data_IF_997955633612
#
_entry.id   IF_997955633612
#
_cell.length_a   1.000
_cell.length_b   1.000
_cell.length_c   1.000
_cell.angle_alpha   90.00
_cell.angle_beta   90.00
_cell.angle_gamma   90.00
#
_symmetry.space_group_name_H-M   'P 1'
#
loop_
_entity.id
_entity.type
_entity.pdbx_description
1 polymer ?
#
# COMPACT_ATOMS: atom_id res chain seq x y z
N UNK A 1 -40.58 38.92 -18.64
CA UNK A 1 -39.40 38.19 -19.42
C UNK A 1 -38.86 36.71 -18.23
N UNK A 2 -38.73 35.66 -19.18
CA UNK A 2 -39.34 34.56 -18.65
C UNK A 2 -38.18 33.67 -17.63
N UNK A 3 -38.19 33.41 -16.54
CA UNK A 3 -37.89 32.44 -15.26
C UNK A 3 -38.05 30.89 -16.12
N UNK A 4 -37.11 30.52 -16.14
CA UNK A 4 -36.63 28.87 -16.72
C UNK A 4 -36.55 27.98 -15.48
N UNK A 5 -37.29 27.38 -15.14
CA UNK A 5 -37.21 25.72 -14.91
C UNK A 5 -36.05 24.88 -14.93
N UNK A 6 -35.75 24.62 -13.67
CA UNK A 6 -35.17 23.86 -12.76
C UNK A 6 -35.71 22.95 -12.23
N UNK A 7 -35.59 21.90 -13.52
CA UNK A 7 -36.65 20.37 -13.33
C UNK A 7 -35.55 19.55 -12.20
N UNK A 8 -36.22 18.85 -10.97
CA UNK A 8 -35.22 17.72 -10.32
C UNK A 8 -36.28 16.86 -10.62
N UNK A 9 -35.71 15.23 -10.49
CA UNK A 9 -35.87 14.32 -11.09
C UNK A 9 -37.11 13.92 -9.35
N UNK A 10 -37.79 12.87 -9.88
CA UNK A 10 -39.03 12.58 -8.68
C UNK A 10 -38.53 11.22 -7.68
N UNK A 11 -38.45 11.48 -6.47
CA UNK A 11 -38.32 10.84 -5.32
C UNK A 11 -39.62 9.83 -5.78
N UNK A 12 -39.32 8.34 -6.10
CA UNK A 12 -40.18 7.16 -5.93
C UNK A 12 -40.68 6.33 -4.53
N UNK A 13 -41.23 6.73 -3.99
CA UNK A 13 -41.54 6.24 -2.75
C UNK A 13 -43.09 6.02 -2.29
N UNK A 14 -43.45 5.20 -2.57
CA UNK A 14 -45.12 5.34 -2.05
C UNK A 14 -45.95 4.17 -2.92
N UNK A 15 -46.84 3.47 -2.69
CA UNK A 15 -47.82 2.76 -1.79
C UNK A 15 -47.87 1.28 -2.29
N UNK A 16 -48.41 -0.14 -1.40
CA UNK A 16 -49.16 -0.22 -1.03
C UNK A 16 -49.49 -1.04 -0.21
N UNK A 17 -49.93 -1.16 1.16
CA UNK A 17 -50.33 -2.20 2.11
C UNK A 17 -51.35 -2.80 1.75
N UNK A 18 -51.77 -4.19 1.44
CA UNK A 18 -53.15 -4.94 1.61
C UNK A 18 -53.01 -6.22 1.37
N UNK A 19 -53.46 -7.00 1.99
CA UNK A 19 -53.73 -8.66 1.89
C UNK A 19 -53.03 -9.88 2.69
N UNK A 20 -53.98 -9.75 4.04
CA UNK A 20 -53.42 -11.33 4.93
C UNK A 20 -54.12 -12.41 4.36
N UNK A 21 -53.19 -13.17 4.17
CA UNK A 21 -54.20 -14.60 3.43
C UNK A 21 -52.64 -15.69 3.86
N UNK A 22 -52.79 -16.23 5.40
CA UNK A 22 -52.57 -17.40 5.80
C UNK A 22 -53.12 -18.38 5.21
N UNK A 23 -52.63 -19.28 4.48
CA UNK A 23 -52.50 -20.82 4.16
C UNK A 23 -51.89 -21.45 3.48
N UNK A 24 -51.33 -22.75 3.74
CA UNK A 24 -50.77 -23.78 2.82
C UNK A 24 -49.42 -23.52 2.43
N UNK A 25 -48.69 -24.99 3.48
CA UNK A 25 -47.23 -25.11 2.85
C UNK A 25 -46.80 -25.81 1.90
N UNK A 26 -45.77 -25.12 1.67
CA UNK A 26 -44.82 -26.06 0.55
C UNK A 26 -43.26 -25.50 0.38
N UNK A 27 -42.50 -26.53 0.88
CA UNK A 27 -41.06 -26.17 1.12
C UNK A 27 -40.03 -26.54 -0.23
N UNK A 28 -39.32 -25.08 -0.94
CA UNK A 28 -38.86 -25.61 -2.46
C UNK A 28 -37.46 -25.44 -1.57
N UNK A 29 -36.96 -26.56 -1.00
CA UNK A 29 -35.68 -26.97 -0.75
C UNK A 29 -34.87 -27.59 -1.98
N UNK A 30 -34.52 -26.30 -3.04
CA UNK A 30 -34.38 -27.04 -4.05
C UNK A 30 -33.72 -25.98 -5.07
N UNK A 31 -32.28 -26.10 -4.43
CA UNK A 31 -31.54 -25.04 -5.10
C UNK A 31 -30.72 -25.70 -6.36
N UNK A 32 -30.08 -25.34 -7.39
CA UNK A 32 -29.68 -25.70 -8.07
C UNK A 32 -28.49 -26.59 -8.10
N UNK A 33 -28.72 -28.33 -8.72
CA UNK A 33 -27.81 -29.38 -8.42
C UNK A 33 -26.25 -28.76 -8.65
N UNK A 34 -25.25 -28.82 -7.64
CA UNK A 34 -23.82 -28.57 -7.80
C UNK A 34 -23.40 -29.54 -9.32
N UNK A 35 -22.59 -28.52 -10.25
CA UNK A 35 -22.47 -29.14 -10.94
C UNK A 35 -21.61 -30.83 -10.66
N UNK A 36 -21.55 -31.87 -11.63
CA UNK A 36 -20.86 -32.79 -11.29
C UNK A 36 -19.25 -32.64 -11.31
N UNK A 37 -18.52 -33.50 -9.96
CA UNK A 37 -17.52 -33.28 -9.95
C UNK A 37 -16.65 -33.94 -10.26
N UNK A 38 -15.91 -33.47 -11.17
CA UNK A 38 -15.12 -33.85 -12.81
C UNK A 38 -13.82 -34.35 -11.95
N UNK A 39 -13.67 -34.80 -10.89
CA UNK A 39 -12.51 -35.72 -10.71
C UNK A 39 -11.40 -35.31 -10.37
N UNK A 40 -11.28 -34.08 -10.36
CA UNK A 40 -9.79 -33.34 -9.78
C UNK A 40 -9.30 -34.21 -8.76
N UNK A 41 -8.41 -35.10 -8.51
CA UNK A 41 -7.81 -35.35 -7.82
C UNK A 41 -6.55 -34.43 -7.12
N UNK A 42 -7.40 -33.32 -6.44
CA UNK A 42 -6.46 -31.93 -5.77
C UNK A 42 -5.78 -32.85 -5.14
N UNK A 43 -4.50 -33.22 -5.30
CA UNK A 43 -3.12 -33.71 -4.70
C UNK A 43 -3.40 -32.76 -3.19
N UNK A 44 -2.62 -33.86 -2.46
CA UNK A 44 -3.09 -33.33 -1.01
C UNK A 44 -1.68 -32.97 -0.73
N UNK A 45 -1.97 -31.26 -0.29
CA UNK A 45 -1.33 -30.29 0.91
C UNK A 45 -0.43 -30.11 0.17
N UNK A 46 -0.35 -29.34 -1.22
CA UNK A 46 0.45 -28.06 -1.54
C UNK A 46 0.31 -27.33 -0.15
N UNK A 47 1.88 -27.41 0.59
CA UNK A 47 2.10 -26.79 1.81
C UNK A 47 1.95 -24.88 0.59
N UNK A 48 1.83 -24.02 1.40
CA UNK A 48 1.76 -22.80 0.98
C UNK A 48 3.25 -22.47 0.81
N UNK A 49 4.08 -22.79 1.46
CA UNK A 49 5.35 -22.60 1.67
C UNK A 49 6.64 -23.94 2.21
N UNK A 50 7.79 -24.11 1.83
CA UNK A 50 8.63 -24.56 2.57
C UNK A 50 9.02 -24.42 3.70
N UNK A 51 8.98 -25.85 4.73
CA UNK A 51 8.82 -25.24 6.15
C UNK A 51 9.98 -24.66 6.84
N UNK A 52 10.82 -24.70 6.43
CA UNK A 52 12.19 -23.50 6.55
C UNK A 52 11.87 -22.16 6.54
N UNK A 53 11.09 -21.71 5.53
CA UNK A 53 10.35 -20.18 5.41
C UNK A 53 9.24 -20.19 5.98
N UNK A 54 8.32 -20.90 7.35
CA UNK A 54 7.48 -20.78 8.05
C UNK A 54 7.05 -18.96 7.98
N UNK A 55 7.73 -18.82 8.90
CA UNK A 55 7.59 -17.39 9.21
C UNK A 55 7.93 -16.30 7.98
N UNK A 56 7.22 -15.75 7.05
CA UNK A 56 8.01 -15.03 6.12
C UNK A 56 6.49 -14.32 6.03
N UNK A 57 6.74 -12.84 5.48
CA UNK A 57 5.57 -11.77 5.38
C UNK A 57 4.81 -12.15 4.10
N UNK A 58 5.00 -12.93 3.09
CA UNK A 58 4.09 -13.09 2.39
C UNK A 58 3.38 -14.10 2.39
N UNK A 59 3.31 -15.17 3.75
CA UNK A 59 2.75 -15.94 3.93
C UNK A 59 1.26 -16.07 5.12
N UNK A 60 0.30 -16.84 4.55
CA UNK A 60 -0.50 -16.56 6.07
C UNK A 60 -0.69 -16.88 7.54
N UNK A 61 1.11 -17.07 8.15
CA UNK A 61 1.44 -16.97 9.50
C UNK A 61 1.79 -15.95 9.78
N UNK A 62 1.89 -14.85 8.62
CA UNK A 62 2.17 -13.13 8.81
C UNK A 62 1.27 -12.49 9.80
N UNK A 63 0.47 -13.59 9.73
CA UNK A 63 -0.99 -12.20 10.76
C UNK A 63 -0.26 -13.02 12.21
N UNK A 64 0.01 -13.96 12.58
CA UNK A 64 0.80 -14.48 14.06
C UNK A 64 1.54 -13.49 14.80
N UNK A 65 2.20 -12.81 13.97
CA UNK A 65 3.23 -11.64 14.13
C UNK A 65 2.69 -10.90 15.10
N UNK A 66 1.38 -10.21 15.13
CA UNK A 66 0.85 -9.50 16.01
C UNK A 66 -0.51 -9.91 17.13
N UNK A 67 -0.21 -11.74 17.18
CA UNK A 67 -1.34 -12.27 18.08
C UNK A 67 -1.31 -11.72 19.34
N UNK A 68 -0.35 -11.11 19.82
CA UNK A 68 -0.42 -10.52 21.30
C UNK A 68 -1.76 -9.14 21.19
N UNK A 69 -1.25 -8.72 19.97
CA UNK A 69 -2.19 -7.53 20.48
C UNK A 69 -3.61 -7.70 19.45
N UNK A 70 -3.99 -8.74 18.72
CA UNK A 70 -4.87 -9.23 18.36
C UNK A 70 -5.69 -9.95 19.24
N UNK A 71 -5.37 -10.43 20.40
CA UNK A 71 -6.30 -11.24 21.55
C UNK A 71 -6.69 -9.89 22.67
N UNK A 72 -6.27 -8.69 22.19
CA UNK A 72 -7.23 -7.42 22.62
C UNK A 72 -7.82 -6.88 22.10
N UNK A 73 -8.81 -7.29 21.13
CA UNK A 73 -9.66 -6.74 20.08
C UNK A 73 -10.96 -7.35 20.99
N UNK A 74 -10.94 -6.86 21.79
CA UNK A 74 -12.27 -7.36 22.69
C UNK A 74 -13.58 -5.98 22.65
N UNK A 75 -15.11 -6.99 22.18
CA UNK A 75 -15.73 -5.81 22.27
C UNK A 75 -16.19 -5.19 23.49
N UNK A 76 -16.45 -4.04 23.45
CA UNK A 76 -16.51 -3.04 24.44
C UNK A 76 -15.73 -2.25 25.69
N UNK A 77 -14.11 -2.68 24.57
CA UNK A 77 -12.79 -2.46 25.38
C UNK A 77 -11.90 -1.46 24.55
N UNK A 78 -11.31 -0.51 24.98
CA UNK A 78 -10.23 0.32 24.37
C UNK A 78 -9.45 -0.73 23.02
N UNK A 79 -9.40 -0.59 22.16
CA UNK A 79 -8.55 -1.14 20.91
C UNK A 79 -6.86 -0.95 21.24
N UNK A 80 -6.30 -1.82 20.94
CA UNK A 80 -4.96 -1.72 21.32
C UNK A 80 -4.13 -0.60 20.29
N UNK A 81 -3.21 0.06 20.24
CA UNK A 81 -2.67 1.06 19.67
C UNK A 81 -1.82 0.11 18.00
N UNK A 82 -1.85 0.85 17.01
CA UNK A 82 -1.90 0.08 15.53
C UNK A 82 -0.43 -0.30 15.79
N UNK A 83 0.49 -1.26 15.27
CA UNK A 83 1.51 -1.89 14.81
C UNK A 83 2.18 -0.79 13.94
N UNK A 84 1.76 -0.41 12.92
CA UNK A 84 2.08 0.14 11.90
C UNK A 84 0.67 1.53 11.42
N UNK A 85 1.45 2.59 11.46
CA UNK A 85 0.42 3.68 10.77
C UNK A 85 0.69 4.37 9.55
N UNK A 86 -0.32 4.12 8.55
CA UNK A 86 0.25 4.86 7.06
C UNK A 86 0.54 5.96 6.93
N UNK A 87 0.52 7.10 6.01
CA UNK A 87 0.93 8.53 6.47
C UNK A 87 1.18 8.94 4.85
N UNK A 88 0.40 9.31 4.32
CA UNK A 88 -0.23 9.87 2.83
C UNK A 88 0.11 11.63 2.92
N UNK A 89 1.56 11.79 2.48
CA UNK A 89 1.84 13.01 2.40
C UNK A 89 1.49 14.09 1.19
N UNK A 90 1.15 13.87 0.43
CA UNK A 90 0.42 14.69 -0.35
C UNK A 90 -0.33 13.61 -1.41
N UNK A 91 -1.18 14.58 -1.48
CA UNK A 91 -2.25 13.81 -2.87
C UNK A 91 -1.92 14.59 -4.32
N UNK A 92 -0.32 14.76 -4.32
CA UNK A 92 0.07 15.25 -5.55
C UNK A 92 0.61 13.78 -6.28
N UNK A 93 0.61 13.80 -7.44
CA UNK A 93 1.54 12.56 -7.96
C UNK A 93 2.05 13.45 -9.49
N UNK A 94 3.07 13.23 -9.88
CA UNK A 94 3.86 13.27 -10.88
C UNK A 94 4.04 12.14 -12.30
N UNK A 95 2.93 11.16 -11.96
CA UNK A 95 2.70 9.84 -13.16
C UNK A 95 0.89 10.02 -13.20
N UNK A 96 0.57 9.69 -13.88
CA UNK A 96 -0.74 9.11 -14.25
C UNK A 96 -0.92 7.57 -14.94
N UNK A 97 -1.02 6.84 -13.86
CA UNK A 97 -0.93 5.34 -14.03
C UNK A 97 -1.82 4.61 -14.41
N UNK A 98 -1.64 3.80 -14.99
CA UNK A 98 -2.99 3.39 -15.49
C UNK A 98 -3.69 2.20 -14.60
N UNK A 99 -3.27 2.14 -13.41
CA UNK A 99 -4.36 1.37 -12.17
C UNK A 99 -4.02 1.51 -11.34
N UNK A 100 -4.04 3.29 -10.68
CA UNK A 100 -3.33 3.90 -9.54
C UNK A 100 -5.18 3.93 -8.98
N UNK A 101 -4.42 3.22 -7.79
CA UNK A 101 -5.43 3.15 -6.47
C UNK A 101 -6.18 4.46 -5.72
N UNK A 102 -4.95 5.69 -5.98
CA UNK A 102 -5.27 6.96 -5.81
C UNK A 102 -5.82 7.41 -6.81
N UNK A 103 -6.22 7.29 -8.24
CA UNK A 103 -7.15 8.23 -9.01
C UNK A 103 -8.19 8.86 -8.39
N UNK A 104 -9.23 8.17 -7.29
CA UNK A 104 -10.10 9.22 -7.03
C UNK A 104 -9.50 9.94 -6.02
N UNK A 105 -8.88 9.84 -5.41
CA UNK A 105 -8.47 10.83 -4.35
C UNK A 105 -7.27 11.74 -5.33
N UNK A 106 -6.46 11.84 -5.86
CA UNK A 106 -6.11 12.88 -6.92
C UNK A 106 -7.11 13.09 -7.81
N UNK A 107 -8.17 13.05 -8.37
CA UNK A 107 -9.10 13.98 -9.14
C UNK A 107 -9.86 14.73 -8.49
N UNK A 108 -10.13 14.37 -6.90
CA UNK A 108 -10.94 15.37 -5.87
C UNK A 108 -10.36 16.39 -5.09
N UNK A 109 -8.85 15.63 -4.69
CA UNK A 109 -8.03 16.25 -3.23
C UNK A 109 -6.70 16.63 -4.24
N UNK A 110 -6.43 17.28 -5.46
CA UNK A 110 -4.97 17.56 -5.71
C UNK A 110 -4.42 18.58 -5.32
N UNK A 111 -3.10 18.31 -5.04
CA UNK A 111 -2.37 19.67 -4.43
C UNK A 111 -2.38 19.76 -3.17
N UNK A 112 -3.29 18.96 -2.19
CA UNK A 112 -3.17 19.01 -0.97
C UNK A 112 -2.23 18.56 -0.24
N UNK A 113 -1.09 19.00 0.50
CA UNK A 113 -0.31 18.52 1.53
C UNK A 113 -0.39 18.80 2.54
N UNK A 114 0.39 17.79 3.54
CA UNK A 114 1.00 17.98 4.86
C UNK A 114 1.90 19.00 5.38
N UNK A 115 1.67 20.03 5.97
CA UNK A 115 2.63 21.36 6.42
C UNK A 115 3.46 20.75 7.26
N UNK A 116 4.63 21.39 6.75
CA UNK A 116 6.21 20.68 8.05
C UNK A 116 5.47 20.50 9.35
N UNK A 117 4.63 21.15 9.90
CA UNK A 117 4.31 21.42 11.70
C UNK A 117 3.84 19.67 11.54
N UNK A 118 2.59 19.09 10.70
CA UNK A 118 1.77 18.12 10.60
C UNK A 118 2.94 16.94 10.40
N UNK A 119 3.79 16.97 9.59
CA UNK A 119 4.96 15.92 9.14
C UNK A 119 6.05 15.94 10.55
N UNK A 120 6.44 16.94 11.01
CA UNK A 120 7.14 16.86 12.58
C UNK A 120 6.78 16.05 13.82
N UNK A 121 5.01 16.66 13.57
CA UNK A 121 4.33 16.53 14.98
C UNK A 121 3.61 14.93 14.81
N UNK A 122 3.43 14.42 13.46
CA UNK A 122 2.60 12.69 14.11
C UNK A 122 4.23 12.15 14.71
N UNK A 123 5.15 11.52 13.84
CA UNK A 123 6.21 10.73 14.67
C UNK A 123 6.40 10.92 16.20
N UNK A 124 5.98 12.38 16.87
CA UNK A 124 5.95 13.03 18.13
C UNK A 124 5.02 12.42 19.02
N UNK A 125 3.51 12.28 18.67
CA UNK A 125 2.67 11.98 18.33
C UNK A 125 2.31 10.29 18.86
N UNK A 126 3.03 9.55 17.55
CA UNK A 126 3.00 8.30 17.58
C UNK A 126 3.54 7.44 18.46
N UNK A 127 4.84 8.24 19.04
CA UNK A 127 6.14 7.59 19.56
C UNK A 127 5.41 7.74 21.57
N UNK A 128 4.29 8.70 21.79
CA UNK A 128 3.82 8.96 23.01
C UNK A 128 2.51 8.58 23.29
N UNK A 129 1.93 7.27 21.81
CA UNK A 129 0.50 6.44 22.10
C UNK A 129 0.71 5.38 22.08
N UNK A 130 0.05 5.02 23.35
CA UNK A 130 0.33 3.38 23.96
C UNK A 130 -0.96 3.20 24.56
N UNK A 131 -1.10 1.55 24.48
CA UNK A 131 -2.51 0.85 24.90
C UNK A 131 -1.74 1.21 26.72
N UNK A 132 -3.69 0.75 27.53
CA UNK A 132 -3.00 0.79 29.03
C UNK A 132 -3.15 -0.46 29.47
N UNK A 133 -2.61 -0.53 30.65
CA UNK A 133 -2.05 -2.09 31.83
C UNK A 133 -3.15 -2.91 31.02
N UNK A 134 -2.90 -3.99 31.07
CA UNK A 134 -1.40 -4.66 31.18
C UNK A 134 -0.14 -5.05 30.20
N UNK A 135 -0.59 -4.05 28.89
CA UNK A 135 0.36 -3.99 27.66
C UNK A 135 0.78 -3.20 27.10
N UNK A 136 1.70 -2.92 27.23
CA UNK A 136 2.26 -1.39 27.44
C UNK A 136 2.99 -1.33 25.06
N UNK A 137 2.02 -1.66 24.93
CA UNK A 137 2.05 -1.95 23.54
C UNK A 137 2.40 -0.33 22.91
N UNK A 138 3.27 0.12 21.73
CA UNK A 138 3.64 1.62 21.27
C UNK A 138 3.10 1.06 19.52
N UNK A 139 3.17 2.30 19.18
CA UNK A 139 3.50 2.53 17.29
C UNK A 139 4.77 2.10 17.37
N UNK A 140 4.97 1.30 16.25
CA UNK A 140 6.52 0.47 16.12
C UNK A 140 7.37 0.91 14.94
N UNK A 141 5.92 1.39 13.68
CA UNK A 141 6.06 1.80 12.32
C UNK A 141 5.34 2.50 11.61
N UNK A 142 5.87 3.16 10.61
CA UNK A 142 5.08 3.84 9.87
C UNK A 142 5.53 3.38 8.25
N UNK A 143 4.59 3.15 7.13
CA UNK A 143 4.40 3.13 6.10
C UNK A 143 4.03 4.82 5.58
N UNK A 144 4.90 5.36 4.65
CA UNK A 144 4.66 6.17 4.21
C UNK A 144 4.47 6.16 2.47
N UNK A 145 3.45 6.62 2.19
CA UNK A 145 2.94 6.88 0.23
C UNK A 145 1.58 6.20 0.66
N UNK A 146 0.81 6.43 -0.57
CA UNK A 146 -0.45 6.64 -0.69
C UNK A 146 -0.86 8.38 -1.04
N UNK A 147 -2.11 8.50 -1.37
CA UNK A 147 -2.58 9.61 -2.05
C UNK A 147 -2.16 10.63 -3.29
N UNK A 148 -0.98 10.02 -3.24
CA UNK A 148 0.05 10.50 -4.71
C UNK A 148 1.69 10.13 -4.67
N UNK A 149 2.60 10.71 -4.90
CA UNK A 149 4.19 10.75 -4.48
C UNK A 149 4.22 11.18 -3.32
N UNK A 150 4.96 10.34 -2.16
CA UNK A 150 5.24 10.65 -1.00
C UNK A 150 6.34 11.53 -1.54
N UNK A 151 7.21 11.61 -2.16
CA UNK A 151 8.52 12.58 -2.24
C UNK A 151 8.20 13.54 -2.58
N UNK A 152 7.03 13.97 -3.04
CA UNK A 152 6.96 15.52 -3.52
C UNK A 152 6.55 16.07 -2.73
N UNK A 153 5.61 15.82 -1.46
CA UNK A 153 5.82 16.90 -0.52
C UNK A 153 7.20 17.22 0.45
N UNK A 154 7.39 18.43 0.05
CA UNK A 154 9.06 18.92 0.64
C UNK A 154 9.78 18.58 2.21
N UNK A 155 8.84 18.25 2.86
CA UNK A 155 9.05 17.76 4.07
C UNK A 155 8.93 16.38 5.40
N UNK A 156 8.89 15.30 3.69
CA UNK A 156 8.96 13.79 4.03
C UNK A 156 10.22 13.84 4.35
N UNK A 157 10.97 14.04 4.13
CA UNK A 157 13.24 13.84 4.75
C UNK A 157 12.53 14.14 6.33
N UNK A 158 11.66 15.67 6.48
CA UNK A 158 11.76 15.82 8.25
C UNK A 158 11.19 14.64 8.65
N UNK A 159 10.13 14.04 8.08
CA UNK A 159 8.86 12.88 8.83
C UNK A 159 10.25 11.58 9.01
N UNK A 160 10.29 11.40 8.23
CA UNK A 160 10.89 10.02 8.41
C UNK A 160 12.41 10.43 9.27
N UNK A 161 13.06 11.31 9.41
CA UNK A 161 14.78 11.75 10.16
C UNK A 161 13.78 11.98 12.23
N UNK A 162 12.29 12.25 12.12
CA UNK A 162 11.95 12.08 13.23
C UNK A 162 11.11 10.92 13.76
N UNK A 163 10.59 10.22 13.09
CA UNK A 163 10.36 8.70 12.80
C UNK A 163 11.82 8.00 13.20
N UNK A 164 12.94 8.54 12.95
CA UNK A 164 13.95 7.44 13.42
C UNK A 164 14.70 8.19 15.11
N UNK A 165 14.13 9.71 14.82
CA UNK A 165 15.18 9.95 16.27
C UNK A 165 13.30 9.65 17.48
N UNK A 166 12.92 9.15 17.00
CA UNK A 166 11.69 8.80 18.26
C UNK A 166 12.02 7.19 18.11
N UNK A 167 12.46 6.38 17.99
CA UNK A 167 12.88 5.00 17.71
C UNK A 167 11.55 4.25 16.43
N UNK A 168 10.66 5.04 15.91
CA UNK A 168 9.72 4.47 14.86
C UNK A 168 10.48 4.10 13.69
N UNK A 169 10.39 2.88 13.03
CA UNK A 169 10.61 2.39 12.09
C UNK A 169 9.76 3.29 10.80
N UNK A 170 10.69 3.75 9.52
CA UNK A 170 9.59 3.85 8.44
C UNK A 170 10.35 3.02 7.41
N UNK A 171 9.42 2.73 6.30
CA UNK A 171 9.32 2.17 5.06
C UNK A 171 8.24 3.39 4.14
N UNK A 172 9.10 3.53 3.17
CA UNK A 172 8.78 4.27 2.17
C UNK A 172 8.18 3.69 0.71
N UNK A 173 6.50 4.40 0.22
CA UNK A 173 6.49 3.67 -1.34
C UNK A 173 6.50 4.89 -1.48
N UNK A 174 7.36 4.74 -3.10
CA UNK A 174 7.49 5.87 -4.07
C UNK A 174 7.84 4.96 -5.95
N UNK A 175 7.25 6.48 -6.64
CA UNK A 175 7.64 6.03 -8.27
C UNK A 175 8.75 5.69 -8.75
N UNK A 176 9.72 6.61 -7.66
CA UNK A 176 11.17 6.39 -7.59
C UNK A 176 11.34 7.82 -8.51
N UNK A 177 11.09 8.66 -9.16
CA UNK A 177 11.54 9.54 -9.80
C UNK A 177 12.65 10.49 -9.18
N UNK A 178 12.40 10.85 -7.56
CA UNK A 178 13.05 11.46 -7.28
C UNK A 178 13.71 10.80 -6.22
N UNK A 179 14.67 9.88 -5.84
CA UNK A 179 15.01 9.28 -4.79
C UNK A 179 16.18 9.90 -4.92
N UNK A 180 17.46 10.15 -6.13
CA UNK A 180 18.79 10.77 -6.00
C UNK A 180 18.21 11.95 -4.79
N UNK A 181 16.93 12.88 -4.80
CA UNK A 181 17.32 14.01 -4.00
C UNK A 181 17.14 13.49 -2.21
N UNK A 182 16.74 12.46 -2.07
CA UNK A 182 16.32 11.77 -0.59
C UNK A 182 16.99 10.64 -0.20
N UNK A 183 18.32 10.70 -0.68
CA UNK A 183 18.90 9.64 -0.39
C UNK A 183 19.06 8.61 1.15
N UNK A 184 19.81 10.39 1.54
CA UNK A 184 20.52 10.53 3.34
C UNK A 184 18.73 9.97 4.01
N UNK A 185 17.81 10.50 3.60
CA UNK A 185 16.53 10.27 4.74
C UNK A 185 15.93 9.30 4.43
N UNK A 186 15.96 8.71 3.30
CA UNK A 186 15.46 7.27 2.69
C UNK A 186 16.38 5.82 3.34
N UNK A 187 17.67 6.60 3.26
CA UNK A 187 18.71 5.38 4.02
C UNK A 187 18.54 5.08 5.75
N UNK A 188 17.95 6.40 6.54
CA UNK A 188 17.47 5.46 7.77
C UNK A 188 15.75 4.73 7.73
N UNK A 189 14.95 4.58 6.65
CA UNK A 189 14.20 3.49 6.84
C UNK A 189 14.85 2.37 6.69
N UNK A 190 13.36 1.36 7.42
CA UNK A 190 13.96 -0.05 6.89
C UNK A 190 14.14 -0.44 5.69
N UNK A 191 12.87 -0.37 4.82
CA UNK A 191 13.30 -0.74 3.33
C UNK A 191 12.23 1.02 2.36
N UNK A 192 12.57 0.54 1.26
CA UNK A 192 12.27 1.45 0.35
C UNK A 192 11.51 1.01 -1.01
N UNK A 193 10.32 0.87 -1.46
CA UNK A 193 9.25 0.35 -1.90
C UNK A 193 9.12 1.24 -3.50
N UNK A 194 10.25 0.78 -5.00
CA UNK A 194 10.01 1.70 -5.62
C UNK A 194 8.51 1.02 -6.92
N UNK A 195 7.74 1.55 -7.23
CA UNK A 195 6.91 0.99 -7.56
C UNK A 195 7.34 1.41 -9.36
N UNK A 196 8.12 0.18 -9.94
CA UNK A 196 8.88 0.06 -11.36
C UNK A 196 7.51 -0.18 -12.11
N UNK A 197 6.95 -1.33 -11.61
CA UNK A 197 6.11 -1.94 -12.78
C UNK A 197 6.10 -2.23 -14.20
N UNK A 198 7.50 -2.79 -14.76
CA UNK A 198 7.78 -2.77 -15.63
C UNK A 198 9.58 -2.89 -16.29
N UNK A 199 9.40 -4.14 -16.96
CA UNK A 199 10.60 -4.40 -17.69
C UNK A 199 11.17 -4.12 -19.27
N UNK A 200 10.44 -2.73 -19.32
CA UNK A 200 10.71 -2.04 -20.52
C UNK A 200 10.94 -0.19 -19.92
N UNK A 201 11.44 0.47 -20.77
CA UNK A 201 11.31 1.96 -20.61
C UNK A 201 10.33 2.08 -21.59
N UNK A 202 9.96 1.62 -22.69
CA UNK A 202 8.35 1.25 -23.26
C UNK A 202 7.45 1.22 -22.61
N UNK A 203 7.43 0.06 -22.03
CA UNK A 203 6.14 -0.50 -21.25
C UNK A 203 6.10 0.67 -19.65
N UNK A 204 6.86 0.86 -19.49
CA UNK A 204 6.80 2.16 -18.39
C UNK A 204 6.42 3.12 -18.51
N UNK A 205 6.49 3.98 -19.36
CA UNK A 205 6.05 5.18 -20.13
C UNK A 205 4.42 4.65 -20.55
N UNK A 206 4.60 3.74 -20.89
CA UNK A 206 2.98 3.69 -21.66
C UNK A 206 1.85 3.61 -20.13
N UNK A 207 2.62 2.72 -18.98
CA UNK A 207 1.84 2.29 -18.45
C UNK A 207 1.49 3.36 -17.08
N UNK A 208 2.93 4.29 -17.11
CA UNK A 208 2.98 5.34 -15.75
C UNK A 208 2.46 6.72 -16.55
N UNK A 209 1.74 6.84 -17.78
CA UNK A 209 0.96 7.95 -18.17
C UNK A 209 2.08 8.91 -19.02
N UNK A 210 3.15 8.93 -19.18
CA UNK A 210 4.36 9.77 -19.81
C UNK A 210 4.75 9.19 -21.03
N UNK A 211 5.36 10.56 -21.61
CA UNK A 211 5.52 11.41 -23.05
C UNK A 211 6.45 10.31 -23.87
N UNK A 212 6.24 9.59 -24.56
CA UNK A 212 7.32 8.93 -25.57
C UNK A 212 8.83 9.07 -25.37
N UNK A 213 8.60 10.53 -25.15
CA UNK A 213 10.29 11.04 -25.40
C UNK A 213 10.98 11.29 -23.69
N UNK A 214 9.89 10.50 -22.96
CA UNK A 214 10.35 10.28 -21.57
C UNK A 214 11.74 9.38 -21.35
N UNK A 215 12.85 9.73 -20.25
CA UNK A 215 13.82 9.12 -19.80
C UNK A 215 13.61 9.10 -18.63
N UNK A 216 12.29 8.68 -17.93
CA UNK A 216 12.04 8.49 -16.57
C UNK A 216 12.14 7.26 -16.08
N UNK A 217 12.09 6.22 -16.93
CA UNK A 217 12.42 5.03 -16.57
C UNK A 217 13.69 4.74 -16.71
N UNK A 218 14.84 5.33 -17.03
CA UNK A 218 16.29 4.63 -16.78
C UNK A 218 16.76 5.67 -15.65
N UNK A 219 15.84 7.22 -15.34
CA UNK A 219 16.06 7.77 -14.36
C UNK A 219 15.87 7.18 -12.70
N UNK A 220 14.95 6.32 -12.81
CA UNK A 220 14.30 5.74 -12.20
C UNK A 220 15.27 4.92 -12.00
N UNK A 221 15.84 3.43 -12.44
CA UNK A 221 16.55 2.38 -12.34
C UNK A 221 17.79 2.82 -11.15
N UNK A 222 18.57 3.89 -12.59
CA UNK A 222 19.56 4.68 -11.30
C UNK A 222 19.27 4.99 -10.22
N UNK A 223 18.04 5.83 -9.61
CA UNK A 223 17.98 6.31 -8.50
C UNK A 223 18.07 5.05 -7.55
N UNK A 224 17.63 4.13 -8.32
CA UNK A 224 17.30 2.38 -7.26
C UNK A 224 18.68 2.37 -7.11
N UNK A 225 19.45 1.68 -8.19
CA UNK A 225 21.05 1.62 -7.72
C UNK A 225 21.80 2.65 -7.18
N UNK A 226 22.06 4.10 -7.27
CA UNK A 226 22.18 4.84 -6.52
C UNK A 226 22.03 5.17 -4.96
N UNK A 227 20.89 4.32 -4.38
CA UNK A 227 20.32 4.42 -3.53
C UNK A 227 20.47 2.57 -2.26
N UNK A 228 20.41 1.97 -3.10
CA UNK A 228 21.38 0.66 -2.95
C UNK A 228 22.71 0.44 -2.57
N UNK A 229 23.21 1.33 -3.64
CA UNK A 229 24.70 1.27 -4.01
C UNK A 229 25.43 3.00 -2.25
N UNK A 230 24.22 4.01 -1.76
CA UNK A 230 24.63 3.71 -0.61
C UNK A 230 24.24 3.89 0.56
N UNK A 231 23.44 2.64 0.20
CA UNK A 231 22.64 1.62 1.54
C UNK A 231 23.77 0.36 1.96
N UNK A 232 24.61 0.50 0.86
CA UNK A 232 25.73 -0.62 1.13
C UNK A 232 26.96 -0.44 1.29
N UNK A 233 26.95 0.89 0.96
CA UNK A 233 28.28 1.50 1.40
C UNK A 233 28.09 2.30 2.96
N UNK A 234 27.16 2.13 3.45
CA UNK A 234 26.97 3.07 4.32
C UNK A 234 26.68 2.14 5.77
N UNK A 235 26.40 2.18 7.27
CA UNK A 235 26.14 1.18 7.84
C UNK A 235 24.58 2.03 8.78
N UNK A 236 23.56 2.07 7.72
CA UNK A 236 22.27 2.51 7.83
C UNK A 236 21.14 1.71 8.54
N UNK A 237 19.92 1.75 8.67
CA UNK A 237 18.71 1.16 8.62
C UNK A 237 18.11 0.02 7.48
N UNK A 238 18.16 1.34 5.99
CA UNK A 238 17.51 0.29 5.08
C UNK A 238 19.03 -1.31 4.20
N UNK A 239 20.05 -0.79 4.42
CA UNK A 239 21.25 -1.57 4.19
C UNK A 239 21.57 -2.74 5.24
N UNK A 240 20.69 -2.85 6.55
CA UNK A 240 20.42 -3.83 7.38
C UNK A 240 20.09 -5.12 6.85
N UNK A 241 20.41 -6.33 8.00
CA UNK A 241 20.37 -7.68 7.49
C UNK A 241 19.07 -7.83 7.65
N UNK A 242 18.02 -8.28 6.80
CA UNK A 242 16.83 -9.25 6.64
C UNK A 242 16.00 -9.20 5.79
N UNK A 243 15.35 -10.74 5.33
CA UNK A 243 14.13 -10.08 4.50
C UNK A 243 13.18 -8.90 3.99
N UNK A 244 13.11 -7.96 5.33
CA UNK A 244 12.60 -7.28 4.79
C UNK A 244 12.89 -5.47 4.38
N UNK A 245 14.59 -5.52 4.58
CA UNK A 245 15.57 -4.62 4.55
C UNK A 245 15.70 -4.02 3.37
N UNK A 246 16.26 -2.77 2.87
CA UNK A 246 16.65 -2.42 1.52
C UNK A 246 15.62 -2.02 0.45
N UNK A 247 16.02 -1.56 -0.75
CA UNK A 247 15.47 -1.25 -1.86
C UNK A 247 15.14 -2.19 -2.76
N UNK A 248 13.28 -1.95 -2.65
CA UNK A 248 12.55 -3.32 -3.42
C UNK A 248 12.02 -2.66 -4.77
N UNK A 249 12.68 -3.52 -5.73
CA UNK A 249 12.03 -3.67 -6.96
C UNK A 249 10.40 -3.73 -6.93
N UNK A 250 9.23 -2.98 -6.79
CA UNK A 250 8.11 -3.74 -6.98
C UNK A 250 7.73 -3.02 -8.19
N UNK A 251 6.67 -4.67 -8.42
CA UNK A 251 6.18 -5.10 -9.68
C UNK A 251 4.27 -5.34 -9.59
N UNK A 252 3.48 -4.25 -9.45
CA UNK A 252 2.10 -4.46 -10.24
C UNK A 252 2.11 -5.67 -11.75
N UNK A 253 1.63 -6.23 -11.39
CA UNK A 253 1.01 -7.30 -12.42
C UNK A 253 -0.10 -6.52 -13.63
N UNK A 254 0.08 -6.24 -14.71
CA UNK A 254 -0.66 -5.74 -15.48
C UNK A 254 -1.02 -7.13 -16.98
N UNK A 255 -1.75 -7.15 -17.43
CA UNK A 255 -2.16 -8.01 -18.54
C UNK A 255 -0.66 -7.44 -19.56
N UNK A 256 -0.64 -6.03 -19.85
CA UNK A 256 0.42 -5.40 -20.67
C UNK A 256 1.77 -5.20 -20.06
N UNK A 257 2.24 -5.80 -18.75
CA UNK A 257 3.46 -5.81 -18.56
C UNK A 257 3.99 -7.55 -17.99
N UNK A 258 2.80 -8.28 -17.24
CA UNK A 258 3.05 -9.22 -17.27
C UNK A 258 4.16 -10.18 -17.94
N UNK A 259 4.84 -10.20 -18.75
CA UNK A 259 5.15 -11.22 -19.69
C UNK A 259 7.14 -10.61 -19.46
N UNK A 260 7.28 -9.38 -18.79
CA UNK A 260 8.45 -8.06 -18.54
C UNK A 260 8.75 -8.96 -17.30
N UNK A 261 8.19 -9.81 -15.99
CA UNK A 261 8.36 -9.92 -14.52
C UNK A 261 9.87 -10.56 -15.13
N UNK A 262 10.27 -11.44 -15.55
CA UNK A 262 11.55 -11.55 -15.68
C UNK A 262 12.93 -11.17 -16.08
N UNK A 263 12.25 -9.94 -16.91
CA UNK A 263 12.93 -8.46 -17.36
C UNK A 263 13.22 -7.46 -16.14
N UNK A 264 12.20 -7.40 -15.73
CA UNK A 264 12.13 -6.65 -14.11
C UNK A 264 13.22 -7.40 -13.53
N UNK A 265 12.86 -8.63 -13.51
CA UNK A 265 13.53 -9.32 -12.11
C UNK A 265 15.46 -9.24 -12.76
N UNK A 266 15.30 -9.31 -13.65
CA UNK A 266 16.93 -9.27 -13.82
C UNK A 266 17.66 -7.73 -13.51
N UNK A 267 17.12 -6.79 -13.75
CA UNK A 267 17.20 -5.42 -13.50
C UNK A 267 17.71 -4.89 -12.29
N UNK A 268 16.33 -5.70 -11.44
CA UNK A 268 16.49 -5.52 -10.24
C UNK A 268 17.39 -6.34 -9.18
N UNK A 269 17.77 -7.11 -9.83
CA UNK A 269 19.16 -8.40 -9.35
C UNK A 269 20.62 -7.61 -9.45
N UNK A 270 20.83 -6.35 -10.73
CA UNK A 270 21.79 -5.87 -11.07
C UNK A 270 21.79 -4.54 -11.05
N UNK A 271 20.66 -4.22 -9.84
CA UNK A 271 21.54 -2.94 -9.40
C UNK A 271 21.36 -2.93 -7.63
#
# INVERSE_FOLDING_TARGET
MSETDRSRPPDRCTRSAGGDRRDARDDPSGGPAAPPDDGVVVASSAKEWADAKRWNPFNSDKLLAQAARWKRIIRGRPLPVPTLVSIDPTNSCNLDCAWCNSEWILSRNSGRSLSAKVMTGIPRFLASWRSEDPWPFTVEAVCVGGGGEALLNPHTDALIEECAANGIQAGVVTNGILLDRHIEALSLCTWVGVSVDAGSAVTFKRLKGLPETADTFDRVVKGVEKLAEYARGTRCPLGGNGQGNGVSFKYLVHPENAREIHAAARIARDV
#
